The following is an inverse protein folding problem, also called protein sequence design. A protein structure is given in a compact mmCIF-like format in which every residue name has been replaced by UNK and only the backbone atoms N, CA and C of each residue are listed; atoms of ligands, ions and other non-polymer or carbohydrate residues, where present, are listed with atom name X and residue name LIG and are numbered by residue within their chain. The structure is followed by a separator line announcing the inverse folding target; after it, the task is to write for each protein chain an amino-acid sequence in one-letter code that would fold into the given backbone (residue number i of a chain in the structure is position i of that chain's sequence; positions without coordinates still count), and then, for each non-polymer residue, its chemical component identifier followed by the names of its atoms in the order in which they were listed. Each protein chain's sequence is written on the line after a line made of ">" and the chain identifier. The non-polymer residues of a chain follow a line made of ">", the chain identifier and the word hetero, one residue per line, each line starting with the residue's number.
data_IF_509003181914
#
_entry.id   IF_509003181914
#
_cell.length_a   1.000
_cell.length_b   1.000
_cell.length_c   1.000
_cell.angle_alpha   90.00
_cell.angle_beta   90.00
_cell.angle_gamma   90.00
#
_symmetry.space_group_name_H-M   'P 1'
#
loop_
_entity.id
_entity.type
_entity.pdbx_description
1 polymer ?
#
# COMPACT_ATOMS: atom_id res chain seq x y z
N UNK A 1 8.55 10.01 10.35
CA UNK A 1 7.71 10.74 9.98
C UNK A 1 7.18 12.43 10.17
N UNK A 2 7.38 13.35 10.10
CA UNK A 2 7.44 14.59 10.86
C UNK A 2 5.39 14.83 11.30
N UNK A 3 5.10 15.83 12.07
CA UNK A 3 4.06 15.79 12.65
C UNK A 3 3.32 16.64 11.21
N UNK A 4 3.77 17.41 10.39
CA UNK A 4 3.25 18.31 8.88
C UNK A 4 2.98 16.68 8.22
N UNK A 5 4.01 16.05 8.05
CA UNK A 5 3.41 14.74 6.83
C UNK A 5 2.30 14.02 7.68
N UNK A 6 2.14 13.69 9.06
CA UNK A 6 0.85 13.14 9.63
C UNK A 6 -0.24 14.04 9.62
N UNK A 7 -0.38 15.72 9.52
CA UNK A 7 -1.45 16.07 9.25
C UNK A 7 -1.74 16.42 8.03
N UNK A 8 -0.84 16.17 6.73
CA UNK A 8 -1.29 16.57 5.58
C UNK A 8 -1.84 14.79 5.41
N UNK A 9 -1.40 13.66 5.65
CA UNK A 9 -2.00 12.44 5.51
C UNK A 9 -3.06 12.24 6.07
N UNK A 10 -3.60 12.70 6.84
CA UNK A 10 -4.93 12.75 7.89
C UNK A 10 -6.11 13.58 6.85
N UNK A 11 -5.94 14.69 6.54
CA UNK A 11 -6.58 15.45 5.51
C UNK A 11 -6.71 14.82 4.41
N UNK A 12 -5.86 14.11 3.74
CA UNK A 12 -6.31 13.14 2.04
C UNK A 12 -6.85 12.19 2.27
N UNK A 13 -6.79 11.38 3.47
CA UNK A 13 -7.21 10.21 3.80
C UNK A 13 -8.80 10.67 4.28
N UNK A 14 -9.49 11.64 4.90
CA UNK A 14 -11.09 12.43 5.14
C UNK A 14 -11.05 12.88 3.72
N UNK A 15 -10.75 13.27 3.23
CA UNK A 15 -10.66 13.72 1.70
C UNK A 15 -11.44 12.75 0.57
N UNK A 16 -10.21 12.04 0.42
CA UNK A 16 -10.44 10.86 -0.65
C UNK A 16 -11.76 10.02 -0.04
N UNK A 17 -12.07 9.50 1.28
CA UNK A 17 -13.07 9.16 2.03
C UNK A 17 -14.38 9.89 1.79
N UNK A 18 -14.67 10.90 1.29
CA UNK A 18 -15.84 12.13 1.02
C UNK A 18 -16.18 12.61 2.45
N UNK A 19 -15.31 12.60 3.28
CA UNK A 19 -15.54 12.92 5.21
C UNK A 19 -15.08 14.61 4.69
N UNK A 20 -16.18 15.60 5.32
CA UNK A 20 -16.23 17.09 5.22
C UNK A 20 -15.36 17.31 6.11
N UNK A 21 -14.33 18.25 6.12
CA UNK A 21 -13.20 18.67 6.93
C UNK A 21 -14.38 20.18 7.41
N UNK A 22 -14.67 20.10 8.79
CA UNK A 22 -14.78 21.08 9.52
C UNK A 22 -14.50 21.85 10.16
N UNK A 23 -12.87 21.60 10.18
CA UNK A 23 -11.89 22.49 10.94
C UNK A 23 -10.78 21.93 10.32
N UNK A 24 -9.51 22.50 9.93
CA UNK A 24 -8.54 22.55 9.71
C UNK A 24 -6.89 23.14 9.82
N UNK A 25 -6.93 23.26 11.01
CA UNK A 25 -5.60 24.07 11.84
C UNK A 25 -4.23 23.07 11.95
N UNK A 26 -3.28 24.00 12.35
CA UNK A 26 -2.12 23.35 12.54
C UNK A 26 -1.82 22.47 13.32
N UNK A 27 -3.04 23.14 14.50
CA UNK A 27 -2.37 21.49 15.49
C UNK A 27 -3.89 20.52 15.36
N UNK A 28 -4.92 20.81 14.90
CA UNK A 28 -5.75 19.80 15.03
C UNK A 28 -6.66 19.99 13.15
N UNK A 29 -7.41 18.33 13.56
CA UNK A 29 -8.13 18.61 12.07
C UNK A 29 -9.38 17.93 12.77
N UNK A 30 -10.26 18.53 12.69
CA UNK A 30 -11.84 18.29 12.96
C UNK A 30 -12.56 18.05 11.93
N UNK A 31 -13.24 16.49 11.61
CA UNK A 31 -14.44 15.95 10.53
C UNK A 31 -15.11 15.58 10.73
N UNK A 32 -16.47 15.83 10.02
CA UNK A 32 -17.54 14.96 9.80
C UNK A 32 -17.63 13.56 9.09
N UNK A 33 -17.98 12.37 9.70
CA UNK A 33 -17.78 11.23 9.24
C UNK A 33 -18.59 11.42 8.63
N UNK A 34 -18.48 10.12 7.46
CA UNK A 34 -19.43 9.49 6.63
C UNK A 34 -20.59 8.17 7.38
N UNK A 35 -21.18 7.80 6.84
CA UNK A 35 -21.49 6.40 7.25
C UNK A 35 -20.75 5.39 7.18
N UNK A 36 -20.28 5.24 6.40
CA UNK A 36 -18.92 4.28 6.50
C UNK A 36 -17.58 4.11 6.97
N UNK A 37 -17.27 5.89 6.96
CA UNK A 37 -16.30 5.99 8.02
C UNK A 37 -16.51 5.38 9.18
N UNK A 38 -17.52 6.09 9.70
CA UNK A 38 -17.90 6.21 11.29
C UNK A 38 -18.33 4.27 10.91
N UNK A 39 -18.63 3.39 10.84
CA UNK A 39 -18.71 2.06 11.03
C UNK A 39 -17.03 1.78 10.95
N UNK A 40 -16.45 2.20 9.97
CA UNK A 40 -14.87 1.31 9.71
C UNK A 40 -13.91 2.46 10.76
N UNK A 41 -13.87 3.29 11.33
CA UNK A 41 -12.86 4.63 12.63
C UNK A 41 -13.66 4.20 13.97
N UNK A 42 -15.48 4.04 13.79
CA UNK A 42 -15.91 4.14 15.02
C UNK A 42 -16.28 2.78 15.75
N UNK A 43 -15.66 2.08 17.04
CA UNK A 43 -16.14 0.99 17.19
C UNK A 43 -17.57 0.94 17.96
N UNK A 44 -18.58 1.39 17.30
CA UNK A 44 -20.25 1.13 17.64
C UNK A 44 -21.09 0.46 17.07
N UNK A 45 -21.10 -0.73 16.49
CA UNK A 45 -21.45 -1.72 15.86
C UNK A 45 -22.82 -1.95 16.41
N UNK A 46 -23.58 -1.93 17.75
CA UNK A 46 -24.46 -2.21 18.03
C UNK A 46 -25.52 -1.28 17.60
N UNK A 47 -25.04 0.35 17.71
CA UNK A 47 -25.70 1.55 17.26
C UNK A 47 -25.89 1.79 15.77
N UNK A 48 -25.29 1.12 14.55
CA UNK A 48 -25.76 0.34 13.43
C UNK A 48 -26.76 -0.69 13.11
N UNK A 49 -26.35 -1.66 13.98
CA UNK A 49 -27.14 -2.52 13.79
C UNK A 49 -28.45 -2.61 14.45
N UNK A 50 -29.04 -1.75 15.56
CA UNK A 50 -30.39 -1.29 15.84
C UNK A 50 -30.76 -0.03 14.81
N UNK A 51 -30.00 1.20 14.38
CA UNK A 51 -30.37 2.01 13.27
C UNK A 51 -31.16 1.27 12.19
N UNK A 52 -30.11 0.41 11.24
CA UNK A 52 -30.47 -0.39 10.31
C UNK A 52 -31.65 -1.08 10.45
N UNK A 53 -32.09 -2.06 11.49
CA UNK A 53 -33.44 -2.42 11.41
C UNK A 53 -34.51 -1.72 12.16
N UNK A 54 -34.54 -0.23 12.68
CA UNK A 54 -35.24 0.27 13.30
C UNK A 54 -35.88 1.26 11.51
N UNK A 55 -34.88 1.46 10.49
CA UNK A 55 -34.89 2.29 9.59
C UNK A 55 -34.97 4.28 10.49
N UNK A 56 -34.69 3.85 11.20
CA UNK A 56 -33.92 5.47 11.79
C UNK A 56 -32.69 6.09 10.69
N UNK A 57 -32.86 7.77 11.18
CA UNK A 57 -32.01 8.29 10.67
C UNK A 57 -30.44 8.32 10.90
N UNK A 58 -29.47 8.30 9.50
CA UNK A 58 -28.27 7.95 10.44
C UNK A 58 -28.13 9.45 10.94
N UNK A 59 -26.54 9.24 11.90
CA UNK A 59 -26.24 10.45 12.39
C UNK A 59 -24.53 9.79 12.71
N UNK A 60 -23.82 9.85 11.19
CA UNK A 60 -22.48 9.92 11.96
C UNK A 60 -21.33 10.54 12.74
N UNK A 61 -20.23 10.18 13.61
CA UNK A 61 -19.89 11.36 14.52
C UNK A 61 -18.90 11.91 13.85
N UNK A 62 -18.69 13.21 14.66
CA UNK A 62 -17.61 14.41 14.24
C UNK A 62 -16.56 13.84 15.09
N UNK A 63 -15.13 13.36 14.46
CA UNK A 63 -14.43 13.42 15.33
C UNK A 63 -12.79 14.57 14.81
N UNK A 64 -12.39 14.89 16.20
CA UNK A 64 -11.28 15.77 16.01
C UNK A 64 -10.07 15.12 16.62
N UNK A 65 -9.21 15.52 15.32
CA UNK A 65 -7.54 14.68 15.74
C UNK A 65 -6.59 15.84 15.26
N UNK A 66 -6.12 15.70 17.13
CA UNK A 66 -4.68 16.75 17.65
C UNK A 66 -3.26 16.13 16.86
N UNK A 67 -3.23 16.59 15.93
CA UNK A 67 -1.98 16.21 15.49
C UNK A 67 -1.03 17.42 16.28
N UNK A 68 -1.19 18.39 16.40
CA UNK A 68 0.56 19.06 17.72
C UNK A 68 -0.05 19.60 19.32
N UNK A 69 -0.32 18.32 20.07
CA UNK A 69 -0.31 19.19 21.06
C UNK A 69 -0.02 20.44 21.98
N UNK A 70 0.95 20.47 21.32
CA UNK A 70 1.91 22.09 21.86
C UNK A 70 1.36 23.61 21.24
N UNK A 71 0.44 22.78 20.50
CA UNK A 71 -0.31 24.25 19.73
C UNK A 71 -1.65 24.19 19.94
N UNK A 72 -2.39 22.89 20.50
CA UNK A 72 -4.18 22.68 20.70
C UNK A 72 -4.28 23.29 21.76
N UNK A 73 -5.65 24.16 21.84
CA UNK A 73 -6.39 24.52 22.98
C UNK A 73 -6.41 23.54 24.26
N UNK A 74 -5.92 23.58 25.19
CA UNK A 74 -6.07 22.90 26.50
C UNK A 74 -7.50 22.29 26.91
N UNK A 75 -8.61 22.94 26.33
CA UNK A 75 -9.88 22.27 26.58
C UNK A 75 -10.09 21.27 25.18
N UNK A 76 -9.18 21.11 24.44
CA UNK A 76 -9.87 20.75 22.71
C UNK A 76 -10.41 19.05 23.12
N UNK A 77 -11.46 19.15 23.15
CA UNK A 77 -11.23 17.28 22.98
C UNK A 77 -11.26 16.68 22.14
N UNK A 78 -10.02 15.61 21.84
CA UNK A 78 -10.11 14.81 20.59
C UNK A 78 -9.02 13.44 20.70
N UNK A 79 -8.75 12.94 19.50
CA UNK A 79 -7.87 11.66 19.94
C UNK A 79 -6.46 12.90 19.89
N UNK A 80 -5.45 12.22 20.53
CA UNK A 80 -4.43 12.51 20.11
C UNK A 80 -3.63 11.99 19.07
N UNK A 81 -3.07 12.36 17.60
CA UNK A 81 -2.49 11.55 16.87
C UNK A 81 -1.04 11.68 16.68
N UNK A 82 -0.19 11.06 16.75
CA UNK A 82 1.48 11.14 16.43
C UNK A 82 1.60 9.74 15.67
N UNK A 83 2.77 9.71 15.22
CA UNK A 83 3.69 8.75 14.85
C UNK A 83 3.14 7.34 15.99
N UNK A 84 2.62 5.89 15.61
CA UNK A 84 3.16 4.92 16.86
C UNK A 84 1.13 5.08 17.37
N UNK A 85 0.69 5.86 17.13
CA UNK A 85 -0.46 6.14 18.25
C UNK A 85 -1.58 4.82 17.75
N UNK A 86 -2.46 4.55 18.46
CA UNK A 86 -3.48 3.16 18.33
C UNK A 86 -4.25 3.99 17.04
N UNK A 87 -4.52 4.96 17.28
CA UNK A 87 -5.69 5.70 16.31
C UNK A 87 -4.93 5.91 14.54
N UNK A 88 -3.65 6.37 14.98
CA UNK A 88 -2.86 5.99 13.70
C UNK A 88 -2.82 4.98 12.94
N UNK A 89 -2.25 3.82 13.46
CA UNK A 89 -2.45 2.48 13.25
C UNK A 89 -3.52 2.22 12.45
N UNK A 90 -4.93 2.29 13.35
CA UNK A 90 -6.25 2.32 12.50
C UNK A 90 -6.45 2.88 11.49
N UNK A 91 -5.93 4.22 11.37
CA UNK A 91 -6.04 4.57 9.99
C UNK A 91 -5.48 3.88 8.37
N UNK A 92 -4.33 3.52 9.09
CA UNK A 92 -3.36 3.14 7.84
C UNK A 92 -3.56 1.79 7.43
N UNK A 93 -3.97 1.31 8.47
CA UNK A 93 -5.15 -0.29 8.47
C UNK A 93 -6.02 -0.16 7.46
N UNK A 94 -6.88 1.18 7.46
CA UNK A 94 -8.57 0.93 7.08
C UNK A 94 -7.81 1.75 5.62
N UNK A 95 -6.93 2.61 5.20
CA UNK A 95 -6.18 2.86 4.19
C UNK A 95 -5.95 2.06 3.23
N UNK A 96 -5.27 0.86 4.10
CA UNK A 96 -4.58 -0.38 2.85
C UNK A 96 -5.97 -0.84 2.75
N UNK A 97 -6.89 -1.51 3.63
CA UNK A 97 -8.57 -2.14 3.42
C UNK A 97 -9.17 -1.38 2.14
N UNK A 98 -9.32 0.01 1.95
CA UNK A 98 -10.12 0.89 1.07
C UNK A 98 -9.18 0.71 -0.44
N UNK A 99 -7.42 0.94 -0.32
CA UNK A 99 -7.25 1.50 -1.16
C UNK A 99 -6.06 0.26 -1.91
N UNK A 100 -6.58 -1.29 -2.06
CA UNK A 100 -6.39 -2.04 -2.22
C UNK A 100 -5.79 -1.91 -3.82
N UNK A 101 -7.10 -1.62 -4.20
CA UNK A 101 -7.68 -1.81 -5.72
C UNK A 101 -8.52 -0.87 -6.33
N UNK A 102 -8.17 -0.13 -7.50
CA UNK A 102 -8.82 1.01 -8.60
C UNK A 102 -9.29 0.48 -9.65
N UNK A 103 -9.48 1.23 -10.34
CA UNK A 103 -10.00 1.53 -11.97
C UNK A 103 -10.13 3.22 -12.16
N UNK A 104 -9.33 2.91 -13.40
CA UNK A 104 -9.64 4.64 -13.77
C UNK A 104 -9.13 4.84 -15.00
N UNK A 105 -9.54 5.73 -15.42
CA UNK A 105 -9.55 6.14 -16.89
C UNK A 105 -8.60 7.53 -17.02
N UNK A 106 -8.12 8.10 -18.56
CA UNK A 106 -7.34 8.73 -18.93
C UNK A 106 -8.45 9.76 -19.30
N UNK A 107 -8.48 11.34 -18.61
CA UNK A 107 -9.14 12.38 -18.92
C UNK A 107 -8.54 13.30 -19.83
N UNK A 108 -8.53 12.51 -20.93
CA UNK A 108 -8.22 13.46 -22.38
C UNK A 108 -9.39 14.42 -22.87
N UNK A 109 -8.97 15.82 -22.58
CA UNK A 109 -9.67 16.88 -22.49
C UNK A 109 -10.47 16.82 -24.49
N UNK A 110 -11.20 16.98 -24.56
CA UNK A 110 -12.36 16.96 -25.80
C UNK A 110 -11.91 18.71 -26.77
N UNK A 111 -10.38 18.66 -27.60
CA UNK A 111 -10.56 19.95 -27.76
C UNK A 111 -9.82 19.67 -29.68
N UNK A 112 -10.23 18.37 -30.22
CA UNK A 112 -9.86 18.23 -31.53
C UNK A 112 -11.16 17.15 -32.02
N UNK A 113 -11.50 18.01 -32.94
CA UNK A 113 -12.71 16.94 -33.50
C UNK A 113 -12.23 15.69 -34.11
N UNK A 114 -11.52 15.18 -33.64
CA UNK A 114 -11.16 13.61 -33.82
C UNK A 114 -12.03 12.50 -33.15
N UNK A 115 -11.78 11.82 -33.56
CA UNK A 115 -13.32 10.82 -33.21
C UNK A 115 -12.93 10.17 -32.27
N UNK A 116 -13.69 9.05 -31.93
CA UNK A 116 -13.63 8.49 -30.21
C UNK A 116 -12.38 7.86 -30.06
N UNK A 117 -11.93 8.32 -29.35
CA UNK A 117 -10.57 8.04 -28.77
C UNK A 117 -10.78 6.24 -27.99
N UNK A 118 -9.60 5.27 -27.96
CA UNK A 118 -9.22 4.40 -27.73
C UNK A 118 -8.90 4.44 -26.63
N UNK A 119 -9.09 3.83 -25.41
CA UNK A 119 -8.35 3.47 -24.30
C UNK A 119 -7.88 2.40 -24.09
N UNK A 120 -6.60 2.40 -23.68
CA UNK A 120 -6.30 0.65 -23.70
C UNK A 120 -5.98 0.13 -21.70
N UNK A 121 -6.03 -1.08 -21.88
CA UNK A 121 -6.47 -1.25 -20.31
C UNK A 121 -4.63 -2.05 -19.79
N UNK A 122 -4.07 -0.84 -18.77
CA UNK A 122 -3.27 -1.94 -17.95
C UNK A 122 -3.29 -2.17 -16.83
N UNK A 123 -2.85 -3.39 -16.46
CA UNK A 123 -2.43 -3.61 -15.00
C UNK A 123 -1.79 -3.25 -14.43
N UNK A 124 -1.82 -2.50 -13.39
CA UNK A 124 -0.69 -1.87 -12.24
C UNK A 124 -0.91 -3.02 -11.08
N UNK A 125 0.38 -2.98 -10.43
CA UNK A 125 0.36 -3.71 -9.09
C UNK A 125 1.98 -2.91 -8.64
N UNK A 126 1.65 -2.50 -7.15
CA UNK A 126 2.95 -1.33 -6.52
C UNK A 126 2.72 -2.59 -5.42
N UNK A 127 4.38 -2.86 -5.21
CA UNK A 127 4.72 -4.55 -4.55
C UNK A 127 6.18 -4.03 -3.70
N UNK A 128 6.23 -4.59 -2.71
CA UNK A 128 6.91 -4.30 -1.63
C UNK A 128 7.81 -5.87 -1.78
N UNK A 129 9.60 -5.88 -2.50
CA UNK A 129 10.11 -7.15 -1.76
C UNK A 129 11.18 -6.71 -0.80
N UNK A 130 11.22 -7.66 0.09
CA UNK A 130 12.14 -6.73 1.42
C UNK A 130 12.89 -8.39 1.45
N UNK A 131 13.99 -8.40 1.46
CA UNK A 131 14.85 -9.22 2.05
C UNK A 131 15.36 -9.51 3.13
N UNK A 132 15.09 -10.32 3.75
CA UNK A 132 15.47 -10.73 5.37
C UNK A 132 16.13 -12.01 5.64
N UNK A 133 17.00 -11.10 6.56
CA UNK A 133 17.50 -11.93 7.31
C UNK A 133 18.25 -11.28 8.92
N UNK A 134 19.49 -11.21 9.17
CA UNK A 134 20.09 -10.41 10.52
C UNK A 134 19.84 -8.95 10.14
N UNK A 135 19.58 -8.72 8.91
CA UNK A 135 19.32 -7.15 8.63
C UNK A 135 18.06 -7.47 7.16
N UNK A 136 17.18 -6.10 7.40
CA UNK A 136 16.44 -6.22 6.31
C UNK A 136 16.51 -5.35 5.26
N UNK A 137 16.28 -5.16 4.12
CA UNK A 137 16.46 -4.24 2.75
C UNK A 137 14.86 -4.49 2.15
N UNK A 138 14.55 -3.58 1.93
CA UNK A 138 13.09 -3.22 1.21
C UNK A 138 13.15 -2.40 0.41
N UNK A 139 12.63 -3.07 -1.19
CA UNK A 139 12.78 -2.21 -2.03
C UNK A 139 11.12 -2.12 -2.53
N UNK A 140 10.93 -1.18 -3.14
CA UNK A 140 9.46 -0.82 -3.46
C UNK A 140 9.62 -0.58 -5.15
N UNK A 141 8.64 -1.58 -5.79
CA UNK A 141 8.66 -1.45 -7.65
C UNK A 141 7.22 -1.25 -7.58
N UNK A 142 6.99 -0.43 -8.93
CA UNK A 142 5.70 -0.47 -9.46
C UNK A 142 5.93 -0.54 -11.00
N UNK A 143 5.09 -1.49 -11.09
CA UNK A 143 5.01 -2.44 -12.26
C UNK A 143 3.68 -2.21 -12.88
N UNK A 144 3.31 -1.82 -14.62
CA UNK A 144 2.19 -1.57 -14.90
C UNK A 144 2.68 -3.06 -16.45
N UNK A 145 1.34 -3.68 -16.77
CA UNK A 145 1.50 -4.58 -17.64
C UNK A 145 0.44 -4.01 -18.46
N UNK A 146 0.71 -3.69 -19.80
CA UNK A 146 -0.47 -3.61 -20.82
C UNK A 146 -1.29 -4.76 -21.43
N UNK A 147 -2.43 -5.07 -21.54
CA UNK A 147 -2.81 -5.99 -21.48
C UNK A 147 -3.42 -6.78 -23.18
N UNK A 148 -2.90 -5.71 -23.90
CA UNK A 148 -3.08 -6.36 -24.82
C UNK A 148 -1.91 -6.61 -25.30
N UNK A 149 -0.77 -6.02 -25.17
CA UNK A 149 0.64 -6.51 -26.02
C UNK A 149 1.62 -7.34 -24.88
N UNK A 150 1.01 -7.29 -23.73
CA UNK A 150 1.98 -7.62 -22.76
C UNK A 150 3.47 -7.21 -22.39
N UNK A 151 3.39 -6.11 -23.21
CA UNK A 151 4.82 -5.08 -22.35
C UNK A 151 4.76 -4.75 -21.41
N UNK A 152 5.48 -4.53 -20.36
CA UNK A 152 5.86 -5.16 -18.85
C UNK A 152 6.66 -3.26 -18.63
N UNK A 153 6.08 -2.61 -17.58
CA UNK A 153 6.65 -1.26 -17.57
C UNK A 153 7.15 -0.94 -16.28
N UNK A 154 8.30 -0.35 -16.11
CA UNK A 154 8.67 -0.24 -14.43
C UNK A 154 8.26 1.04 -14.19
N UNK A 155 8.44 1.68 -12.52
CA UNK A 155 7.85 2.73 -12.32
C UNK A 155 6.84 3.61 -13.04
N UNK A 156 5.90 2.81 -13.35
CA UNK A 156 4.61 2.93 -13.79
C UNK A 156 4.00 4.11 -13.10
N UNK A 157 3.61 4.17 -11.65
CA UNK A 157 3.11 4.86 -11.25
C UNK A 157 3.81 6.05 -11.55
N UNK A 158 4.96 6.41 -11.31
CA UNK A 158 5.60 7.38 -11.67
C UNK A 158 5.38 8.35 -12.95
N UNK A 159 5.10 7.43 -13.97
CA UNK A 159 3.86 7.74 -15.22
C UNK A 159 2.81 8.10 -14.88
N UNK A 160 2.10 7.11 -14.74
CA UNK A 160 0.61 7.57 -14.35
C UNK A 160 0.38 9.02 -13.42
N UNK A 161 1.29 9.32 -12.15
CA UNK A 161 0.84 10.94 -11.68
C UNK A 161 1.26 12.15 -12.63
N UNK A 162 1.53 12.11 -13.96
CA UNK A 162 1.48 12.90 -14.43
C UNK A 162 0.63 12.88 -15.72
N UNK A 163 -0.55 12.30 -15.25
CA UNK A 163 -1.68 12.02 -16.30
C UNK A 163 -3.14 12.48 -15.17
N UNK A 164 -3.82 13.21 -15.73
CA UNK A 164 -5.03 13.06 -15.32
C UNK A 164 -5.96 12.19 -15.45
N UNK A 165 -6.32 11.74 -14.13
CA UNK A 165 -6.69 10.33 -14.35
C UNK A 165 -8.73 10.82 -13.85
N UNK A 166 -9.43 10.04 -14.17
CA UNK A 166 -11.06 10.07 -13.76
C UNK A 166 -11.86 8.93 -14.05
N UNK A 167 -12.54 8.44 -12.34
CA UNK A 167 -12.78 7.43 -12.30
C UNK A 167 -14.42 6.50 -13.31
N UNK A 168 -14.74 7.98 -13.91
CA UNK A 168 -15.63 7.62 -15.24
C UNK A 168 -15.38 7.64 -16.11
N UNK A 169 -15.32 7.14 -17.46
CA UNK A 169 -15.37 6.89 -19.04
C UNK A 169 -15.61 8.36 -19.47
N UNK A 170 -14.67 9.13 -19.66
CA UNK A 170 -14.46 10.60 -20.35
C UNK A 170 -15.33 10.47 -21.30
N UNK A 171 -16.11 11.84 -22.05
CA UNK A 171 -17.09 12.06 -23.32
C UNK A 171 -15.92 10.86 -24.62
N UNK A 172 -16.75 11.16 -25.62
CA UNK A 172 -15.97 10.02 -26.45
C UNK A 172 -14.68 9.51 -26.19
N UNK A 173 -14.45 8.78 -25.37
CA UNK A 173 -13.59 7.75 -25.44
C UNK A 173 -14.51 6.52 -25.11
N UNK A 174 -13.48 5.42 -25.56
CA UNK A 174 -14.51 3.45 -25.28
C UNK A 174 -12.84 2.89 -24.90
N UNK A 175 -13.40 1.53 -24.18
CA UNK A 175 -12.08 1.13 -23.46
C UNK A 175 -11.85 0.22 -24.53
N UNK A 176 -10.89 -0.56 -25.18
CA UNK A 176 -10.18 -1.58 -25.62
C UNK A 176 -10.61 -3.04 -24.50
N UNK A 177 -10.83 -4.00 -25.31
CA UNK A 177 -10.93 -5.47 -24.11
C UNK A 177 -9.58 -5.89 -24.33
N UNK A 178 -9.10 -6.30 -23.30
CA UNK A 178 -7.95 -7.42 -22.95
C UNK A 178 -7.89 -8.18 -23.54
N UNK A 179 -6.86 -8.60 -24.05
CA UNK A 179 -6.48 -9.48 -24.62
C UNK A 179 -6.29 -10.77 -23.67
N UNK A 180 -5.24 -10.15 -22.87
CA UNK A 180 -4.66 -11.06 -21.39
C UNK A 180 -5.35 -10.34 -20.23
N UNK A 181 -6.09 -11.30 -19.66
CA UNK A 181 -7.05 -11.04 -18.39
C UNK A 181 -6.11 -10.58 -17.29
N UNK A 182 -6.58 -10.19 -16.45
CA UNK A 182 -5.83 -9.26 -15.49
C UNK A 182 -5.14 -10.48 -14.42
N UNK A 183 -5.21 -11.47 -14.28
CA UNK A 183 -4.93 -12.93 -13.57
C UNK A 183 -3.81 -13.12 -14.30
N UNK A 184 -4.03 -13.42 -15.57
CA UNK A 184 -2.51 -13.86 -16.47
C UNK A 184 -1.69 -12.67 -16.16
N UNK A 185 -2.09 -11.29 -16.13
CA UNK A 185 -1.37 -10.11 -16.19
C UNK A 185 -0.56 -10.02 -14.79
N UNK A 186 -1.68 -10.56 -13.50
CA UNK A 186 -0.42 -10.50 -12.49
C UNK A 186 0.78 -11.46 -12.23
N UNK A 187 0.21 -12.91 -13.21
CA UNK A 187 0.91 -14.18 -13.05
C UNK A 187 2.68 -13.34 -14.11
N UNK A 188 2.43 -12.68 -15.11
CA UNK A 188 3.52 -12.36 -15.87
C UNK A 188 4.53 -11.34 -15.08
N UNK A 189 3.25 -10.43 -14.41
CA UNK A 189 4.54 -9.81 -12.97
C UNK A 189 5.34 -10.52 -12.15
N UNK A 190 4.70 -11.57 -11.59
CA UNK A 190 5.56 -12.60 -10.32
C UNK A 190 6.23 -13.01 -11.11
N UNK A 191 6.31 -13.58 -12.42
CA UNK A 191 7.57 -14.14 -13.21
C UNK A 191 8.57 -13.17 -13.48
N UNK A 192 8.08 -12.14 -13.83
CA UNK A 192 8.97 -10.74 -13.92
C UNK A 192 9.90 -10.44 -12.87
N UNK A 193 9.17 -10.23 -11.47
CA UNK A 193 9.39 -10.26 -10.24
C UNK A 193 10.60 -11.21 -9.73
N UNK A 194 10.23 -12.31 -10.20
CA UNK A 194 11.21 -13.34 -9.71
C UNK A 194 12.60 -13.55 -10.38
N UNK A 195 12.49 -13.25 -11.76
CA UNK A 195 13.40 -13.04 -12.51
C UNK A 195 14.53 -12.05 -11.82
N UNK A 196 13.76 -10.79 -11.95
CA UNK A 196 14.55 -9.75 -11.36
C UNK A 196 15.81 -10.05 -10.10
N UNK A 197 14.59 -10.59 -9.05
CA UNK A 197 15.20 -10.88 -7.65
C UNK A 197 16.53 -12.10 -7.97
N UNK A 198 15.89 -12.96 -8.79
CA UNK A 198 17.20 -13.80 -9.64
C UNK A 198 18.62 -13.57 -10.06
N UNK A 199 18.28 -11.86 -10.96
CA UNK A 199 19.45 -11.12 -11.26
C UNK A 199 20.33 -10.77 -10.37
N UNK A 200 19.44 -10.30 -9.12
CA UNK A 200 20.51 -9.64 -7.95
C UNK A 200 21.45 -10.19 -7.53
N UNK A 201 22.12 -9.70 -6.76
CA UNK A 201 23.64 -10.02 -5.73
C UNK A 201 22.84 -10.65 -4.69
N UNK A 202 23.11 -12.05 -4.19
CA UNK A 202 22.90 -12.76 -2.78
C UNK A 202 24.15 -12.79 -2.17
N UNK A 203 25.10 -12.23 -2.48
CA UNK A 203 26.56 -12.23 -1.36
C UNK A 203 25.78 -11.94 0.41
N UNK A 204 24.25 -11.09 0.61
CA UNK A 204 23.73 -10.93 1.68
C UNK A 204 23.71 -12.01 2.44
N UNK A 205 22.60 -12.86 1.35
CA UNK A 205 22.26 -14.40 1.91
C UNK A 205 23.56 -15.58 2.33
N UNK A 206 24.46 -15.08 1.55
CA UNK A 206 25.41 -15.86 1.43
C UNK A 206 26.57 -15.81 3.03
N UNK A 207 26.28 -14.56 3.34
CA UNK A 207 27.51 -14.21 4.29
C UNK A 207 26.57 -14.01 5.67
N UNK A 208 25.21 -13.86 5.59
CA UNK A 208 24.08 -14.53 6.66
C UNK A 208 24.55 -16.15 7.30
N UNK A 209 24.32 -17.32 6.08
CA UNK A 209 24.79 -18.77 6.44
C UNK A 209 25.92 -18.21 7.26
N UNK A 210 27.18 -17.96 6.41
CA UNK A 210 28.61 -17.93 7.29
C UNK A 210 28.35 -17.48 8.42
N UNK A 211 27.65 -16.18 9.05
CA UNK A 211 27.50 -15.85 10.44
C UNK A 211 26.73 -17.09 11.25
N UNK A 212 26.01 -17.56 10.63
CA UNK A 212 24.94 -18.60 11.44
C UNK A 212 25.28 -19.67 11.61
N UNK A 213 26.64 -20.28 10.75
CA UNK A 213 26.73 -21.41 10.77
C UNK A 213 27.96 -21.28 12.25
N UNK A 214 28.91 -20.38 12.29
CA UNK A 214 29.59 -19.45 13.50
C UNK A 214 29.10 -19.66 14.36
N UNK A 215 27.94 -18.89 14.66
CA UNK A 215 27.10 -18.72 16.04
C UNK A 215 26.83 -20.43 16.33
N UNK A 216 26.05 -21.03 14.95
CA UNK A 216 25.69 -22.42 15.39
C UNK A 216 26.97 -22.95 16.52
N UNK A 217 27.91 -23.40 15.63
CA UNK A 217 29.52 -23.82 16.05
C UNK A 217 29.83 -23.24 17.55
N UNK A 218 29.39 -21.98 17.94
CA UNK A 218 29.66 -21.75 19.03
C UNK A 218 28.71 -21.96 20.39
N UNK A 219 27.50 -22.10 19.60
CA UNK A 219 26.17 -22.95 20.49
C UNK A 219 27.10 -24.28 20.83
N UNK A 220 27.06 -25.08 19.64
CA UNK A 220 27.37 -26.35 20.01
C UNK A 220 28.17 -26.92 20.98
N UNK A 221 29.28 -25.49 20.55
CA UNK A 221 30.62 -25.97 21.65
C UNK A 221 30.19 -26.06 23.25
N UNK A 222 29.49 -24.94 23.30
CA UNK A 222 28.86 -24.23 25.05
C UNK A 222 28.27 -25.58 25.64
N UNK A 223 27.05 -26.24 24.54
CA UNK A 223 26.60 -27.70 25.44
C UNK A 223 27.29 -28.88 24.78
N UNK A 224 28.53 -29.02 24.31
CA UNK A 224 29.43 -30.37 24.19
C UNK A 224 29.48 -31.12 25.22
N UNK A 225 29.64 -30.62 26.62
CA UNK A 225 29.75 -31.35 27.64
C UNK A 225 28.31 -32.22 28.42
N UNK A 226 27.15 -31.45 27.61
CA UNK A 226 26.06 -31.98 28.38
C UNK A 226 25.10 -33.10 27.48
N UNK A 227 25.06 -34.17 28.72
CA UNK A 227 25.13 -35.31 27.76
C UNK A 227 23.29 -35.54 26.86
N UNK A 228 22.51 -35.35 27.80
CA UNK A 228 21.22 -34.57 27.34
C UNK A 228 21.07 -33.09 26.93
N UNK A 229 20.76 -32.55 25.82
CA UNK A 229 20.26 -31.47 25.75
C UNK A 229 18.99 -30.69 26.14
N UNK A 230 19.14 -29.37 27.25
CA UNK A 230 18.35 -28.80 27.50
C UNK A 230 17.46 -28.20 26.27
N UNK A 231 16.06 -27.91 26.90
CA UNK A 231 15.06 -27.24 26.01
C UNK A 231 15.67 -25.40 25.67
N UNK A 232 16.83 -25.16 25.98
CA UNK A 232 17.09 -23.97 26.01
C UNK A 232 17.86 -24.13 24.69
N UNK A 233 18.40 -25.19 24.59
CA UNK A 233 19.23 -25.32 23.65
C UNK A 233 18.74 -25.10 22.13
N UNK A 234 17.20 -25.82 21.78
CA UNK A 234 16.48 -25.85 21.07
C UNK A 234 16.04 -24.95 20.71
N UNK A 235 15.63 -23.89 21.75
CA UNK A 235 15.07 -21.99 21.36
C UNK A 235 16.13 -21.63 21.08
N UNK A 236 17.23 -21.74 21.56
CA UNK A 236 18.68 -20.49 21.09
C UNK A 236 19.11 -21.21 19.18
N UNK A 237 18.83 -22.45 19.21
CA UNK A 237 18.68 -23.20 17.66
C UNK A 237 17.88 -22.30 16.54
N UNK A 238 16.35 -22.40 17.05
CA UNK A 238 15.38 -21.53 16.34
C UNK A 238 15.45 -20.60 16.57
N UNK A 239 15.83 -19.33 17.38
CA UNK A 239 16.03 -17.96 17.39
C UNK A 239 17.18 -17.92 16.16
N UNK A 240 18.20 -18.63 16.48
CA UNK A 240 19.35 -18.41 15.64
C UNK A 240 19.31 -18.33 13.62
N UNK A 241 18.13 -19.65 13.65
CA UNK A 241 17.36 -19.95 12.63
C UNK A 241 16.55 -18.80 11.81
N UNK A 242 15.57 -18.27 12.84
CA UNK A 242 14.77 -17.30 12.76
C UNK A 242 15.71 -15.59 12.04
N UNK A 243 16.53 -15.73 12.93
CA UNK A 243 17.56 -14.59 12.77
C UNK A 243 18.38 -14.56 11.33
N UNK A 244 18.99 -16.05 11.16
CA UNK A 244 19.91 -15.72 9.84
C UNK A 244 19.34 -16.25 8.89
N UNK A 245 18.32 -16.97 8.67
CA UNK A 245 17.68 -18.01 7.82
C UNK A 245 17.23 -16.85 6.43
N UNK A 246 18.11 -16.64 5.59
CA UNK A 246 17.32 -15.47 4.50
C UNK A 246 16.59 -15.81 3.34
N UNK A 247 15.74 -15.12 3.73
CA UNK A 247 14.11 -15.32 3.06
C UNK A 247 13.82 -14.24 2.13
N UNK A 248 13.22 -13.96 1.54
CA UNK A 248 12.73 -12.77 0.18
C UNK A 248 11.29 -12.58 0.64
N UNK A 249 10.13 -11.87 1.12
CA UNK A 249 9.02 -11.57 1.24
C UNK A 249 8.61 -10.52 -0.07
N UNK A 250 7.85 -11.27 -0.78
CA UNK A 250 7.07 -10.18 -2.07
C UNK A 250 5.86 -9.83 -1.43
N UNK A 251 5.43 -9.04 -1.19
CA UNK A 251 4.08 -8.09 -0.59
C UNK A 251 3.62 -7.30 -1.97
N UNK A 252 1.96 -7.37 -2.01
CA UNK A 252 1.95 -6.75 -3.03
C UNK A 252 0.88 -5.55 -1.92
N UNK A 253 1.61 -4.12 -2.43
CA UNK A 253 0.88 -2.96 -1.68
C UNK A 253 -0.75 -2.75 -1.92
N UNK A 254 -0.59 -2.27 -3.43
CA UNK A 254 -1.84 -2.28 -4.12
C UNK A 254 -2.18 -2.25 -5.48
N UNK A 255 -2.46 -2.54 -6.33
CA UNK A 255 -2.81 -2.65 -7.42
C UNK A 255 -4.36 -1.52 -8.58
N UNK A 256 -3.96 -2.03 -9.40
CA UNK A 256 -5.32 -0.73 -10.14
C UNK A 256 -5.26 -1.44 -12.00
N UNK A 257 -6.30 -1.19 -12.47
CA UNK A 257 -6.77 -1.38 -14.00
C UNK A 257 -7.23 0.11 -14.65
N UNK A 258 -6.19 0.64 -15.49
CA UNK A 258 -5.82 1.49 -15.90
C UNK A 258 -6.03 1.96 -17.29
N UNK A 259 -6.88 2.80 -18.01
CA UNK A 259 -7.77 2.80 -19.13
C UNK A 259 -6.92 4.19 -19.57
N UNK A 260 -5.75 3.99 -20.28
CA UNK A 260 -4.51 4.73 -21.12
C UNK A 260 -4.88 5.17 -22.31
N UNK A 261 -4.94 6.43 -22.78
CA UNK A 261 -5.03 6.93 -24.29
C UNK A 261 -4.06 6.40 -25.60
N UNK A 262 -3.56 6.59 -26.61
CA UNK A 262 -2.50 6.20 -27.02
C UNK A 262 -0.94 7.05 -26.62
N UNK A 263 -1.23 8.52 -26.16
CA UNK A 263 -0.18 8.81 -26.45
C UNK A 263 0.56 8.40 -24.86
N UNK A 264 0.29 7.92 -23.95
CA UNK A 264 0.63 7.03 -22.96
C UNK A 264 1.81 6.12 -23.61
N UNK A 265 1.18 5.26 -24.53
CA UNK A 265 1.76 4.68 -24.96
C UNK A 265 3.04 4.47 -25.54
N UNK A 266 2.84 5.60 -26.39
CA UNK A 266 4.05 6.63 -27.34
C UNK A 266 5.22 6.99 -26.61
N UNK A 267 4.72 7.32 -25.69
CA UNK A 267 6.05 7.90 -24.61
C UNK A 267 6.23 6.89 -23.83
N UNK A 268 5.73 6.27 -23.05
CA UNK A 268 6.83 4.78 -22.90
C UNK A 268 7.80 4.50 -23.71
N UNK A 269 7.21 3.94 -24.81
CA UNK A 269 8.05 3.71 -26.28
C UNK A 269 9.15 4.08 -26.53
N UNK A 270 9.12 5.71 -26.38
CA UNK A 270 10.02 6.56 -27.06
C UNK A 270 11.28 6.33 -26.05
N UNK A 271 11.10 6.06 -24.74
CA UNK A 271 12.27 6.31 -23.63
C UNK A 271 12.52 7.51 -23.35
N UNK A 272 11.94 9.02 -23.27
CA UNK A 272 11.66 9.76 -22.55
C UNK A 272 11.13 10.18 -20.93
#
# INVERSE_FOLDING_TARGET
>A
MQQQEIHRFLERYFSANSCEIVENTNSHLAVQLTIDMDKELMNRPFYWHYLEKTGGVPNPMKMTLITDSNKAPEDLKGDHVHFGSPRMHQIFESTKSLAGYIRLYENIPSHTGAGHLPLHPWLNVNMKVSYQCDRKKDVIMSLGIHLITGTIVEKFQEEVEKINLTPKIPDFCFTMTPIIKPASGLTRLEHYVNGFIASEDHQWAEDARKRWDQDLQLLTHFYEDDEEKPESYETEMKALQEQYEPKIHVTIINGGLFYLGPSFINNIHSGR
#
